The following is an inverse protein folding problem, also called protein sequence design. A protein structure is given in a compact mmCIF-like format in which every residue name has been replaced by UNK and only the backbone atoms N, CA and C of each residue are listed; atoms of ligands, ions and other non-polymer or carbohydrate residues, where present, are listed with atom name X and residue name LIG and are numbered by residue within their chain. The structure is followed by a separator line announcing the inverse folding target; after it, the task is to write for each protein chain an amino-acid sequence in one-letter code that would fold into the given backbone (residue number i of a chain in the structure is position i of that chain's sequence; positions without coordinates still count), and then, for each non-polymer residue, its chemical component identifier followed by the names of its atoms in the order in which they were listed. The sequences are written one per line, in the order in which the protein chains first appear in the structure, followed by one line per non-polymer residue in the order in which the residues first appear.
data_IF_777497045157
#
_entry.id   IF_777497045157
#
_cell.length_a   1.000
_cell.length_b   1.000
_cell.length_c   1.000
_cell.angle_alpha   90.00
_cell.angle_beta   90.00
_cell.angle_gamma   90.00
#
_symmetry.space_group_name_H-M   'P 1'
#
loop_
_entity.id
_entity.type
_entity.pdbx_description
1 polymer ?
#
# COMPACT_ATOMS: atom_id res chain seq x y z
N UNK A 1 21.88 -7.76 1.97
CA UNK A 1 20.23 -8.39 2.32
C UNK A 1 19.87 -9.19 0.97
N UNK A 2 20.51 -9.31 -0.23
CA UNK A 2 19.85 -10.70 -0.79
C UNK A 2 20.85 -11.42 -0.93
N UNK A 3 22.44 -11.02 -0.91
CA UNK A 3 23.45 -12.09 -0.73
C UNK A 3 22.79 -13.04 0.68
N UNK A 4 22.30 -12.69 1.59
CA UNK A 4 21.77 -13.33 2.57
C UNK A 4 20.36 -14.01 2.45
N UNK A 5 19.18 -13.51 1.74
CA UNK A 5 18.57 -14.30 1.63
C UNK A 5 18.39 -15.47 0.18
N UNK A 6 19.22 -15.32 -0.44
CA UNK A 6 19.59 -16.54 -1.45
C UNK A 6 20.56 -17.35 -0.60
N UNK A 7 21.23 -17.10 0.59
CA UNK A 7 21.86 -18.39 1.59
C UNK A 7 20.47 -18.90 1.91
N UNK A 8 19.50 -17.82 3.04
CA UNK A 8 18.47 -18.43 3.61
C UNK A 8 17.74 -19.29 2.86
N UNK A 9 17.58 -19.46 1.64
CA UNK A 9 16.90 -19.74 0.53
C UNK A 9 17.63 -20.70 -0.04
N UNK A 10 18.69 -21.37 0.39
CA UNK A 10 19.42 -22.11 -0.39
C UNK A 10 19.90 -22.26 -1.73
N UNK A 11 19.66 -21.00 -2.23
CA UNK A 11 19.93 -20.84 -3.40
C UNK A 11 18.78 -20.83 -4.17
N UNK A 12 17.60 -21.21 -4.23
CA UNK A 12 15.88 -20.91 -5.05
C UNK A 12 15.71 -20.04 -5.61
N UNK A 13 16.34 -18.84 -5.18
CA UNK A 13 16.62 -17.90 -5.59
C UNK A 13 15.32 -16.69 -4.47
N UNK A 14 15.09 -15.42 -4.94
CA UNK A 14 14.62 -14.31 -4.33
C UNK A 14 13.83 -12.87 -4.93
N UNK A 15 12.55 -13.36 -4.96
CA UNK A 15 11.67 -12.43 -5.18
C UNK A 15 11.46 -11.02 -4.16
N UNK A 16 12.10 -10.08 -4.52
CA UNK A 16 12.09 -9.08 -3.72
C UNK A 16 11.18 -8.24 -4.08
N UNK A 17 10.06 -7.85 -3.08
CA UNK A 17 9.25 -7.09 -3.18
C UNK A 17 9.44 -5.50 -3.12
N UNK A 18 9.19 -4.41 -3.58
CA UNK A 18 9.09 -2.78 -2.90
C UNK A 18 8.41 -2.28 -2.99
N UNK A 19 8.05 -1.03 -2.18
CA UNK A 19 7.24 0.26 -2.03
C UNK A 19 7.73 0.67 -3.64
N UNK A 20 6.32 1.96 -4.00
CA UNK A 20 6.04 2.21 -5.32
C UNK A 20 7.79 2.47 -5.49
N UNK A 21 8.30 2.89 -6.70
CA UNK A 21 9.33 3.30 -7.48
C UNK A 21 8.77 4.86 -7.56
N UNK A 22 7.65 5.37 -7.96
CA UNK A 22 7.58 6.82 -7.31
C UNK A 22 7.58 7.03 -6.49
N UNK A 23 7.04 6.51 -5.02
CA UNK A 23 6.92 7.01 -3.99
C UNK A 23 8.84 6.59 -2.94
N UNK A 24 9.70 6.28 -3.60
CA UNK A 24 11.07 5.36 -2.54
C UNK A 24 11.94 5.29 -3.89
N UNK A 25 13.35 5.65 -3.55
CA UNK A 25 14.65 5.37 -4.66
C UNK A 25 14.86 4.35 -4.10
N UNK A 26 14.09 3.20 -3.48
CA UNK A 26 14.38 2.26 -3.24
C UNK A 26 14.19 1.26 -3.76
N UNK A 27 13.16 0.97 -4.91
CA UNK A 27 13.14 0.38 -6.21
C UNK A 27 14.52 0.36 -6.75
N UNK A 28 14.44 1.90 -7.49
CA UNK A 28 15.98 1.38 -8.22
C UNK A 28 17.45 1.32 -7.29
N UNK A 29 17.55 1.39 -6.12
CA UNK A 29 18.87 0.79 -5.24
C UNK A 29 18.48 -0.53 -5.23
N UNK A 30 17.27 -1.18 -5.24
CA UNK A 30 16.87 -3.07 -5.35
C UNK A 30 17.69 -2.97 -6.36
N UNK A 31 17.62 -2.88 -7.77
CA UNK A 31 17.67 -3.18 -8.96
C UNK A 31 19.23 -3.14 -9.40
N UNK A 32 20.20 -2.05 -8.81
CA UNK A 32 21.46 -1.78 -8.59
C UNK A 32 21.90 -2.95 -8.17
N UNK A 33 21.13 -3.40 -6.47
CA UNK A 33 22.49 -4.52 -5.61
C UNK A 33 21.89 -5.83 -6.27
N UNK A 34 20.42 -5.98 -7.11
CA UNK A 34 20.20 -7.04 -7.40
C UNK A 34 20.77 -7.54 -8.40
N UNK A 35 21.21 -6.74 -9.49
CA UNK A 35 22.58 -7.25 -10.63
C UNK A 35 23.65 -7.56 -10.06
N UNK A 36 24.55 -7.06 -8.79
CA UNK A 36 25.53 -8.22 -8.05
C UNK A 36 24.76 -9.56 -8.30
N UNK A 37 23.72 -9.61 -7.78
CA UNK A 37 23.71 -11.49 -7.61
C UNK A 37 23.37 -12.09 -8.78
N UNK A 38 22.99 -11.68 -9.81
CA UNK A 38 22.93 -12.51 -10.86
C UNK A 38 21.37 -12.19 -10.86
N UNK A 39 20.86 -13.83 -12.20
CA UNK A 39 19.29 -13.68 -12.67
C UNK A 39 18.49 -14.47 -11.32
N UNK A 40 19.04 -14.56 -10.11
CA UNK A 40 18.84 -15.80 -9.21
C UNK A 40 18.24 -14.77 -8.23
N UNK A 41 17.64 -12.98 -8.42
CA UNK A 41 16.92 -12.37 -7.75
C UNK A 41 15.95 -11.37 -8.34
N UNK A 42 15.27 -11.34 -8.33
CA UNK A 42 13.93 -10.75 -9.40
C UNK A 42 13.62 -9.68 -8.40
N UNK A 43 13.40 -8.61 -9.04
CA UNK A 43 12.94 -6.96 -8.11
C UNK A 43 11.67 -7.27 -8.65
N UNK A 44 10.39 -6.57 -7.77
CA UNK A 44 9.14 -6.00 -8.06
C UNK A 44 8.77 -4.86 -7.93
N UNK A 45 8.37 -3.83 -8.45
CA UNK A 45 7.84 -2.29 -7.77
C UNK A 45 6.70 -3.13 -7.87
N UNK A 46 6.40 -2.55 -6.46
CA UNK A 46 4.39 -3.34 -5.85
C UNK A 46 3.59 -1.66 -6.86
N UNK A 47 3.74 -0.61 -7.30
CA UNK A 47 3.12 0.33 -7.56
C UNK A 47 2.26 0.65 -6.21
N UNK A 48 2.77 0.26 -4.81
CA UNK A 48 1.85 0.83 -3.92
C UNK A 48 2.91 0.61 -2.81
N UNK A 49 2.06 1.07 -1.27
CA UNK A 49 2.77 1.07 -0.36
C UNK A 49 2.01 0.42 0.80
N UNK A 50 2.45 0.34 2.69
CA UNK A 50 2.34 -0.33 3.10
C UNK A 50 1.35 -1.81 3.03
N UNK A 51 0.63 -2.12 3.41
CA UNK A 51 -0.08 -3.88 2.71
C UNK A 51 -0.86 -4.16 1.10
N UNK A 52 -0.44 -2.60 0.26
CA UNK A 52 -0.58 -2.76 -0.94
C UNK A 52 0.66 -3.12 -1.73
N UNK A 53 1.35 -3.09 -1.05
CA UNK A 53 3.02 -4.13 -0.98
C UNK A 53 3.16 -5.11 -0.67
N UNK A 54 1.91 -4.96 0.46
CA UNK A 54 2.23 -6.52 1.09
C UNK A 54 1.47 -7.69 0.32
N UNK A 55 0.32 -7.18 -0.44
CA UNK A 55 -0.74 -8.10 -1.43
C UNK A 55 0.22 -8.68 -2.44
N UNK A 56 0.87 -7.97 -2.76
CA UNK A 56 1.97 -8.49 -3.92
C UNK A 56 3.10 -9.52 -3.53
N UNK A 57 3.92 -9.27 -2.42
CA UNK A 57 4.38 -10.23 -1.59
C UNK A 57 3.90 -11.50 -1.74
N UNK A 58 3.04 -11.60 -0.81
CA UNK A 58 2.11 -12.71 -0.09
C UNK A 58 1.78 -13.38 -1.78
N UNK A 59 1.18 -12.70 -3.01
CA UNK A 59 1.18 -13.67 -3.89
C UNK A 59 2.47 -14.45 -4.50
N UNK A 60 3.77 -14.21 -4.32
CA UNK A 60 4.74 -14.27 -4.64
C UNK A 60 4.88 -15.47 -3.49
N UNK A 61 4.68 -15.25 -2.32
CA UNK A 61 4.73 -16.38 -1.42
C UNK A 61 4.01 -17.42 -1.10
N UNK A 62 2.95 -17.12 -1.90
CA UNK A 62 1.32 -18.09 -2.15
C UNK A 62 2.12 -19.34 -3.02
N UNK A 63 2.78 -18.71 -4.01
CA UNK A 63 3.39 -19.29 -5.25
C UNK A 63 4.24 -20.13 -4.95
N UNK A 64 5.31 -19.62 -3.94
CA UNK A 64 6.39 -20.29 -3.87
C UNK A 64 6.24 -21.48 -2.67
N UNK A 65 5.19 -21.00 -2.04
CA UNK A 65 5.08 -22.10 -1.10
C UNK A 65 4.00 -23.38 -1.63
N UNK A 66 3.35 -22.96 -2.88
CA UNK A 66 2.63 -24.29 -3.65
C UNK A 66 3.69 -24.77 -4.39
N UNK A 67 4.85 -24.79 -3.85
CA UNK A 67 6.33 -25.28 -4.94
C UNK A 67 6.80 -24.68 -6.25
N UNK A 68 6.01 -23.00 -6.42
CA UNK A 68 6.43 -22.91 -8.32
C UNK A 68 7.83 -22.25 -7.72
N UNK A 69 8.19 -22.62 -9.10
CA UNK A 69 10.18 -22.34 -8.97
C UNK A 69 9.78 -20.44 -8.85
N UNK A 70 11.22 -20.00 -9.38
CA UNK A 70 11.76 -18.45 -8.56
C UNK A 70 11.07 -17.82 -10.03
N UNK A 71 10.81 -18.03 -11.29
CA UNK A 71 10.46 -17.39 -12.44
C UNK A 71 8.69 -17.51 -12.17
N UNK A 72 8.31 -18.14 -11.78
CA UNK A 72 6.56 -18.62 -11.48
C UNK A 72 6.29 -17.45 -10.62
N UNK A 73 7.15 -17.49 -8.91
CA UNK A 73 6.72 -16.96 -8.13
C UNK A 73 6.99 -15.22 -8.34
N UNK A 74 7.82 -14.88 -8.95
CA UNK A 74 7.71 -13.48 -9.37
C UNK A 74 6.59 -13.33 -10.68
N UNK A 75 6.13 -14.00 -11.30
CA UNK A 75 5.27 -13.71 -11.79
C UNK A 75 4.07 -13.77 -11.23
N UNK A 76 3.63 -14.58 -10.50
CA UNK A 76 2.71 -13.81 -9.49
C UNK A 76 2.37 -12.76 -8.46
N UNK A 77 3.65 -12.40 -8.73
CA UNK A 77 3.88 -11.00 -7.71
C UNK A 77 3.52 -10.05 -8.72
N UNK A 78 3.90 -10.36 -10.22
CA UNK A 78 4.05 -9.50 -11.13
C UNK A 78 2.92 -8.87 -11.89
N UNK A 79 1.64 -10.09 -11.36
CA UNK A 79 0.58 -10.41 -11.76
C UNK A 79 -0.42 -9.62 -10.79
N UNK A 80 -0.14 -9.79 -9.63
CA UNK A 80 -0.66 -8.92 -8.40
C UNK A 80 -0.59 -7.75 -8.12
N UNK A 81 0.49 -6.88 -8.96
CA UNK A 81 0.09 -5.62 -9.15
C UNK A 81 -0.65 -4.60 -9.91
N UNK A 82 -1.18 -3.78 -8.72
CA UNK A 82 -2.40 -3.42 -9.44
C UNK A 82 -3.86 -3.71 -8.98
N UNK A 83 -3.64 -5.36 -8.37
CA UNK A 83 -5.20 -5.53 -7.91
C UNK A 83 -5.32 -5.32 -6.78
N UNK A 84 -4.69 -4.72 -5.80
CA UNK A 84 -5.06 -4.01 -4.32
C UNK A 84 -5.40 -2.18 -5.11
N UNK A 85 -6.30 -1.95 -3.76
CA UNK A 85 -6.18 -0.20 -3.88
C UNK A 85 -5.88 -0.04 -2.32
N UNK A 86 -5.29 1.17 -2.05
CA UNK A 86 -4.64 1.82 -0.85
C UNK A 86 -5.09 3.58 -0.99
N UNK A 87 -6.22 3.77 0.14
CA UNK A 87 -7.08 4.97 -0.18
C UNK A 87 -6.38 5.36 1.75
N UNK A 88 -6.18 6.51 2.17
CA UNK A 88 -6.18 7.23 3.18
C UNK A 88 -6.73 8.67 3.55
N UNK A 89 -6.56 8.81 4.63
CA UNK A 89 -7.01 10.23 5.10
C UNK A 89 -5.99 10.52 6.07
N UNK A 90 -4.90 11.70 6.17
CA UNK A 90 -4.10 12.07 6.42
C UNK A 90 -4.68 13.15 7.37
N UNK A 91 -4.16 13.83 8.73
CA UNK A 91 -4.82 14.75 9.72
C UNK A 91 -3.89 15.79 9.00
N UNK A 92 -2.96 16.28 8.38
CA UNK A 92 -2.24 17.47 8.03
C UNK A 92 -1.46 16.87 6.68
N UNK A 93 -1.60 17.90 5.78
CA UNK A 93 -0.88 17.76 4.39
C UNK A 93 0.88 17.90 4.70
N UNK A 94 1.28 18.73 5.70
CA UNK A 94 2.73 19.21 6.29
C UNK A 94 3.80 17.92 5.97
N UNK A 95 3.31 17.48 7.11
CA UNK A 95 4.30 16.02 6.53
C UNK A 95 4.73 15.42 5.06
N UNK A 96 3.70 15.29 4.21
CA UNK A 96 4.08 14.93 2.90
C UNK A 96 4.32 15.98 1.76
N UNK A 97 4.22 17.18 2.49
CA UNK A 97 4.62 18.63 1.62
C UNK A 97 6.46 18.11 1.92
N UNK A 98 6.91 18.07 3.34
CA UNK A 98 7.85 18.53 3.86
C UNK A 98 8.94 17.21 3.37
N UNK A 99 8.16 16.15 3.28
CA UNK A 99 9.04 14.74 2.75
C UNK A 99 9.17 14.78 1.23
N UNK A 100 8.31 15.66 -0.07
CA UNK A 100 8.60 15.63 -1.50
C UNK A 100 7.59 14.58 -1.80
N UNK A 101 6.79 13.86 -1.24
CA UNK A 101 5.71 12.88 -1.15
C UNK A 101 4.31 13.56 -2.22
N UNK A 102 3.88 14.78 -1.91
CA UNK A 102 3.13 15.58 -2.49
C UNK A 102 3.66 17.22 -2.88
N UNK A 103 3.50 17.00 -4.51
CA UNK A 103 4.25 18.46 -4.90
C UNK A 103 3.82 19.88 -4.68
N UNK A 104 4.45 20.63 -3.68
CA UNK A 104 4.01 21.71 -3.55
C UNK A 104 3.40 22.42 -4.46
N UNK A 105 3.73 22.57 -6.11
CA UNK A 105 3.07 22.78 -6.97
C UNK A 105 1.66 21.90 -7.84
N UNK A 106 1.41 21.04 -6.44
CA UNK A 106 -0.08 20.43 -6.99
C UNK A 106 -1.18 21.49 -6.90
N UNK A 107 -2.01 21.74 -7.70
CA UNK A 107 -3.05 22.36 -7.92
C UNK A 107 -4.07 22.21 -6.66
N UNK A 108 -4.40 21.60 -6.32
CA UNK A 108 -4.73 20.93 -5.34
C UNK A 108 -4.33 21.52 -3.51
N UNK A 109 -3.42 21.73 -3.40
CA UNK A 109 -2.40 21.83 -1.99
C UNK A 109 -3.53 23.58 -1.52
N UNK A 110 -3.37 24.83 -2.16
CA UNK A 110 -3.71 25.79 -1.89
C UNK A 110 -4.87 25.63 -1.26
N UNK A 111 -6.13 24.77 -1.77
CA UNK A 111 -7.50 24.93 -1.59
C UNK A 111 -7.67 23.89 -0.54
N UNK A 112 -6.68 22.27 -0.53
CA UNK A 112 -6.84 21.53 0.10
C UNK A 112 -6.58 22.20 1.92
N UNK A 113 -6.11 22.97 2.44
CA UNK A 113 -6.08 23.84 3.63
C UNK A 113 -7.39 23.87 4.57
N UNK A 114 -8.08 24.32 4.08
CA UNK A 114 -10.04 25.22 4.17
C UNK A 114 -10.71 22.77 4.20
N UNK A 115 -9.91 22.41 3.59
CA UNK A 115 -10.72 20.82 3.43
C UNK A 115 -9.86 19.41 4.12
N UNK A 116 -10.34 18.63 4.06
CA UNK A 116 -10.15 17.28 4.52
C UNK A 116 -9.89 16.44 3.23
N UNK A 117 -8.88 16.01 2.72
CA UNK A 117 -8.19 15.45 1.65
C UNK A 117 -8.04 13.87 1.95
N UNK A 118 -8.67 13.14 1.20
CA UNK A 118 -8.89 11.56 0.89
C UNK A 118 -7.52 11.45 0.01
N UNK A 119 -6.80 10.90 0.18
CA UNK A 119 -5.82 10.76 -1.08
C UNK A 119 -5.74 9.20 -0.87
N UNK A 120 -5.18 8.88 -2.54
CA UNK A 120 -4.71 7.52 -2.67
C UNK A 120 -3.59 7.13 -3.62
N UNK A 121 -3.43 6.00 -3.37
CA UNK A 121 -1.79 5.82 -4.68
C UNK A 121 -2.81 5.28 -6.01
N UNK A 122 -1.83 5.91 -7.06
CA UNK A 122 -2.85 5.75 -8.41
C UNK A 122 -2.47 4.33 -9.01
N UNK A 123 -2.69 4.14 -10.32
CA UNK A 123 -2.07 2.95 -10.77
C UNK A 123 -0.79 2.85 -11.36
N UNK A 124 -0.43 4.06 -11.69
CA UNK A 124 1.42 4.71 -11.80
C UNK A 124 2.01 4.87 -10.54
N UNK A 125 1.08 4.22 -9.13
CA UNK A 125 2.21 4.65 -8.10
C UNK A 125 1.93 5.40 -7.18
N UNK A 126 1.53 6.61 -7.49
CA UNK A 126 1.76 8.03 -7.24
C UNK A 126 1.08 8.16 -6.18
N UNK A 127 1.12 9.10 -4.87
CA UNK A 127 -0.07 9.45 -3.86
C UNK A 127 -0.60 10.58 -4.82
N UNK A 128 -1.68 10.57 -5.23
CA UNK A 128 -2.75 11.67 -5.57
C UNK A 128 -4.02 12.10 -4.61
N UNK A 129 -4.84 13.57 -4.92
CA UNK A 129 -5.81 13.69 -4.37
C UNK A 129 -6.94 13.03 -5.09
N UNK A 130 -7.67 11.41 -3.84
CA UNK A 130 -8.70 11.43 -4.50
C UNK A 130 -10.12 11.90 -4.67
N UNK A 131 -10.13 12.78 -3.23
CA UNK A 131 -11.52 13.66 -2.93
C UNK A 131 -11.55 14.65 -2.02
N UNK A 132 -12.13 15.65 -1.99
CA UNK A 132 -11.89 17.01 -0.76
C UNK A 132 -13.22 16.82 -0.34
N UNK A 133 -13.13 16.95 1.26
CA UNK A 133 -14.63 16.38 1.60
C UNK A 133 -14.23 17.54 3.00
N UNK A 134 -15.39 17.91 3.54
CA UNK A 134 -15.26 19.29 4.62
C UNK A 134 -14.47 18.73 6.21
N UNK A 135 -15.20 17.68 6.63
CA UNK A 135 -15.13 16.91 7.73
C UNK A 135 -14.50 15.46 7.77
N UNK A 136 -13.58 15.45 8.92
CA UNK A 136 -12.47 14.32 9.22
C UNK A 136 -13.91 12.58 9.18
N UNK A 137 -14.90 12.91 9.75
CA UNK A 137 -16.03 11.56 9.60
C UNK A 137 -16.53 11.82 7.81
N UNK A 138 -16.75 12.53 7.04
CA UNK A 138 -16.72 12.37 5.95
C UNK A 138 -15.58 11.76 5.32
N UNK A 139 -13.97 12.26 5.46
CA UNK A 139 -13.13 11.49 4.42
C UNK A 139 -13.07 10.56 5.10
N UNK A 140 -13.38 9.57 6.39
CA UNK A 140 -13.55 8.43 6.12
C UNK A 140 -14.46 7.60 5.77
N UNK A 141 -15.93 8.17 5.50
CA UNK A 141 -16.90 8.18 4.73
C UNK A 141 -16.68 7.69 3.31
N UNK A 142 -16.07 8.73 2.63
CA UNK A 142 -15.38 8.69 0.83
C UNK A 142 -13.99 7.88 1.12
N UNK A 143 -13.25 7.47 2.07
CA UNK A 143 -12.21 6.61 1.75
C UNK A 143 -13.11 5.05 1.93
N UNK A 144 -13.79 5.02 2.58
CA UNK A 144 -14.56 3.45 2.42
C UNK A 144 -15.05 3.50 1.12
N UNK A 145 -15.83 4.66 0.52
CA UNK A 145 -16.70 4.76 -0.27
C UNK A 145 -15.59 4.01 -1.57
N UNK A 146 -14.50 5.14 -1.66
CA UNK A 146 -13.71 4.71 -2.75
C UNK A 146 -12.95 3.31 -3.19
N UNK A 147 -13.18 2.64 -1.59
CA UNK A 147 -12.79 1.30 -1.52
C UNK A 147 -13.67 0.01 -2.29
N UNK A 148 -14.89 0.71 -1.61
CA UNK A 148 -16.72 0.01 -2.25
C UNK A 148 -16.36 0.20 -3.52
N UNK A 149 -16.58 1.33 -4.40
CA UNK A 149 -16.52 1.52 -5.98
C UNK A 149 -15.42 0.81 -6.73
N UNK A 150 -14.11 0.41 -5.78
CA UNK A 150 -12.78 -0.66 -6.23
C UNK A 150 -13.44 -1.74 -6.83
N UNK A 151 -13.40 -2.53 -5.48
CA UNK A 151 -14.25 -3.71 -4.92
C UNK A 151 -15.42 -4.55 -5.67
N UNK A 152 -16.51 -3.66 -5.77
CA UNK A 152 -17.66 -4.06 -6.10
C UNK A 152 -18.34 -4.90 -5.33
N UNK A 153 -19.10 -5.98 -5.42
CA UNK A 153 -19.34 -7.14 -4.81
C UNK A 153 -18.40 -8.45 -4.48
N UNK A 154 -17.08 -8.65 -4.72
CA UNK A 154 -16.27 -9.57 -4.61
C UNK A 154 -15.98 -9.46 -3.14
N UNK A 155 -15.47 -10.50 -2.57
CA UNK A 155 -14.84 -10.77 -1.43
C UNK A 155 -13.28 -10.08 -1.32
N UNK A 156 -13.08 -9.79 -0.47
CA UNK A 156 -12.01 -8.63 0.03
C UNK A 156 -11.35 -9.09 1.01
N UNK A 157 -9.68 -9.25 0.67
CA UNK A 157 -9.16 -9.12 2.01
C UNK A 157 -8.73 -7.74 2.36
N UNK A 158 -8.81 -7.18 3.49
CA UNK A 158 -8.85 -5.93 3.80
C UNK A 158 -7.79 -6.16 4.89
N UNK A 159 -6.72 -4.60 4.77
CA UNK A 159 -5.88 -3.72 5.89
C UNK A 159 -6.14 -2.83 6.12
N UNK A 160 -6.17 -2.11 7.61
CA UNK A 160 -6.16 -1.13 7.81
C UNK A 160 -5.21 -0.47 8.78
N UNK A 161 -4.94 0.50 8.48
CA UNK A 161 -3.68 1.13 8.66
C UNK A 161 -3.79 2.36 9.64
N UNK A 162 -2.85 2.49 10.47
CA UNK A 162 -3.10 3.52 11.31
C UNK A 162 -1.68 4.29 11.83
N UNK A 163 -1.84 5.52 12.30
CA UNK A 163 -0.28 6.40 12.77
C UNK A 163 -1.14 7.01 14.49
N UNK A 164 -0.41 5.81 15.57
CA UNK A 164 -1.57 6.51 16.93
C UNK A 164 -2.63 7.31 16.86
N UNK A 165 -3.60 6.49 16.55
CA UNK A 165 -4.80 6.15 16.04
C UNK A 165 -5.76 5.17 15.73
N UNK A 166 -5.31 4.20 16.86
CA UNK A 166 -6.21 3.34 17.25
C UNK A 166 -7.78 3.00 17.27
N UNK A 167 -8.08 4.16 17.88
CA UNK A 167 -9.79 4.63 17.72
C UNK A 167 -10.75 4.64 16.71
N UNK A 168 -9.68 5.65 15.77
CA UNK A 168 -10.32 5.71 14.76
C UNK A 168 -10.14 5.03 13.18
N UNK A 169 -9.63 3.33 13.93
CA UNK A 169 -8.98 2.53 12.86
C UNK A 169 -10.09 1.26 13.28
N UNK A 170 -10.26 1.62 14.53
CA UNK A 170 -11.52 0.50 14.72
C UNK A 170 -12.65 0.83 13.96
N UNK A 171 -13.64 2.46 14.33
CA UNK A 171 -14.73 3.10 13.52
C UNK A 171 -14.70 2.61 12.08
N UNK A 172 -13.07 2.71 11.41
CA UNK A 172 -12.86 2.65 10.06
C UNK A 172 -13.30 0.89 10.29
N UNK A 173 -12.92 0.23 10.91
CA UNK A 173 -12.96 -1.55 10.96
C UNK A 173 -14.66 -1.91 10.82
N UNK A 174 -15.33 -0.73 11.76
CA UNK A 174 -17.06 -0.86 11.82
C UNK A 174 -17.80 -0.84 10.46
N UNK A 175 -17.07 0.47 9.97
CA UNK A 175 -17.82 0.38 8.91
C UNK A 175 -17.41 -0.22 7.31
N UNK A 176 -16.29 -0.80 7.46
CA UNK A 176 -15.79 -1.80 6.56
C UNK A 176 -16.29 -2.49 5.81
N UNK A 177 -16.58 -3.07 7.51
CA UNK A 177 -17.39 -4.37 8.13
C UNK A 177 -19.05 -4.41 7.46
N UNK A 178 -19.56 -3.35 7.51
CA UNK A 178 -20.85 -3.05 6.91
C UNK A 178 -21.12 -2.74 5.78
N UNK A 179 -20.20 -2.30 4.96
CA UNK A 179 -20.26 -2.17 3.54
C UNK A 179 -19.80 -3.21 2.68
N UNK A 180 -18.63 -3.96 3.29
CA UNK A 180 -18.03 -4.82 2.03
C UNK A 180 -18.14 -6.26 3.03
N UNK A 181 -17.78 -7.17 2.09
CA UNK A 181 -17.78 -8.63 2.11
C UNK A 181 -16.00 -9.05 2.49
N UNK A 182 -16.03 -9.48 3.65
CA UNK A 182 -14.71 -9.46 3.55
C UNK A 182 -14.45 -10.93 3.45
N UNK A 183 -12.98 -11.20 3.23
CA UNK A 183 -12.60 -12.78 3.03
C UNK A 183 -12.70 -13.21 4.37
N UNK A 184 -12.28 -12.56 5.18
CA UNK A 184 -11.47 -12.70 6.61
C UNK A 184 -11.76 -11.54 7.63
N UNK A 185 -11.65 -11.78 8.91
CA UNK A 185 -11.73 -10.80 9.74
C UNK A 185 -9.92 -9.26 9.19
N UNK A 186 -10.60 -7.98 8.83
CA UNK A 186 -9.27 -7.48 8.62
C UNK A 186 -8.80 -6.87 9.41
N UNK A 187 -7.37 -6.74 9.35
CA UNK A 187 -6.48 -6.54 10.17
C UNK A 187 -6.19 -5.29 10.24
N UNK A 188 -6.17 -4.82 11.73
CA UNK A 188 -5.87 -3.36 12.00
C UNK A 188 -4.43 -3.32 12.56
N UNK A 189 -3.57 -2.47 11.72
CA UNK A 189 -2.17 -2.71 12.02
C UNK A 189 -1.60 -1.25 12.38
N UNK A 190 -0.27 -1.10 12.66
CA UNK A 190 0.17 0.61 12.81
C UNK A 190 1.31 0.61 11.57
N UNK A 191 1.22 1.80 11.13
CA UNK A 191 2.20 2.09 9.92
C UNK A 191 3.55 1.94 10.54
N UNK A 192 4.26 1.28 9.54
CA UNK A 192 5.63 1.34 9.79
C UNK A 192 6.14 2.63 9.73
N UNK A 193 7.66 3.00 10.85
CA UNK A 193 8.09 3.82 11.01
C UNK A 193 8.35 5.23 9.65
N UNK A 194 8.65 4.44 8.88
CA UNK A 194 8.91 5.03 7.33
C UNK A 194 7.78 5.72 6.89
N UNK A 195 6.80 4.72 6.95
CA UNK A 195 5.83 5.02 6.32
C UNK A 195 5.04 6.89 7.67
N UNK A 196 4.82 6.07 8.54
CA UNK A 196 4.08 7.41 9.83
C UNK A 196 5.22 8.71 9.45
N UNK A 197 6.77 8.80 9.53
CA UNK A 197 7.07 9.85 9.16
C UNK A 197 6.52 10.72 7.70
N UNK A 198 5.91 9.88 6.80
CA UNK A 198 5.18 11.19 6.16
C UNK A 198 4.06 11.35 5.97
N UNK A 199 3.36 10.36 6.14
CA UNK A 199 1.54 10.86 6.62
C UNK A 199 1.39 11.71 8.14
N UNK A 200 2.28 11.13 9.19
CA UNK A 200 2.19 11.69 10.48
C UNK A 200 0.71 11.18 11.51
N UNK A 201 1.07 11.45 12.71
CA UNK A 201 0.09 11.39 13.43
C UNK A 201 -1.17 11.73 13.19
N UNK A 202 -1.53 10.54 13.48
CA UNK A 202 -3.41 10.66 13.21
C UNK A 202 -3.96 10.30 12.01
N UNK A 203 -3.36 9.87 11.01
CA UNK A 203 -3.34 9.11 9.54
C UNK A 203 -3.77 7.74 9.49
N UNK A 204 -5.12 7.70 9.07
CA UNK A 204 -5.52 6.22 8.84
C UNK A 204 -5.77 5.64 7.40
N UNK A 205 -5.72 4.70 7.37
CA UNK A 205 -6.30 4.14 5.36
C UNK A 205 -6.50 2.35 5.65
N UNK A 206 -6.87 2.30 4.30
CA UNK A 206 -7.52 0.76 3.98
C UNK A 206 -6.51 0.39 2.49
N UNK A 207 -6.05 -0.81 3.08
CA UNK A 207 -5.63 -1.61 1.77
C UNK A 207 -6.59 -2.50 1.30
N UNK A 208 -7.29 -3.03 0.26
CA UNK A 208 -8.29 -3.79 0.07
C UNK A 208 -7.44 -4.28 -1.36
N UNK A 209 -7.59 -6.16 -1.43
CA UNK A 209 -7.23 -6.68 -2.27
C UNK A 209 -8.91 -7.53 -2.58
N UNK A 210 -9.62 -7.76 -3.50
CA UNK A 210 -10.41 -8.87 -4.16
C UNK A 210 -9.87 -9.75 -4.40
N UNK A 211 -10.19 -11.20 -3.58
CA UNK A 211 -10.01 -12.58 -3.45
C UNK A 211 -10.66 -12.97 -3.64
N UNK A 212 -10.26 -13.77 -5.46
CA UNK A 212 -10.91 -14.84 -6.15
C UNK A 212 -10.88 -16.43 -5.71
#
# INVERSE_FOLDING_TARGET
MYRQALIDSGGDGVVAVHLSGRLSSTFEAAEQAARECGERVHVVDSQSAAMGSGFVALAAARAAAAGADLSAAYQAARDAVGRSRCVMVVHKLDHLRRSGRISATSSWLGTALALKPVLQIDEEGKLVLAQRVRTATKAIGAMVDNIVEFVGERRVSVTIHHVDNTETAEKVNELVCSRLVTAHEPVISEMGPVLAVHVGPGAVGVCAEPVD
#
